data_IF_683623502421
#
_entry.id   IF_683623502421
#
_cell.length_a   1.000
_cell.length_b   1.000
_cell.length_c   1.000
_cell.angle_alpha   90.00
_cell.angle_beta   90.00
_cell.angle_gamma   90.00
#
_symmetry.space_group_name_H-M   'P 1'
#
loop_
_entity.id
_entity.type
_entity.pdbx_description
1 polymer ?
#
# COMPACT_ATOMS: atom_id res chain seq x y z
N UNK A 1 23.06 1.75 2.67
CA UNK A 1 22.13 0.12 2.97
C UNK A 1 20.97 0.13 2.57
N UNK A 2 20.48 -1.40 2.59
CA UNK A 2 19.40 -1.23 2.51
C UNK A 2 18.40 -1.28 3.21
N UNK A 3 17.14 -0.75 3.57
CA UNK A 3 16.44 -0.62 4.61
C UNK A 3 15.01 -1.02 3.93
N UNK A 4 13.93 -1.37 5.29
CA UNK A 4 12.75 -1.88 4.60
C UNK A 4 12.16 -1.00 5.80
N UNK A 5 10.62 -0.10 5.58
CA UNK A 5 10.02 0.53 6.33
C UNK A 5 8.57 0.10 6.61
N UNK A 6 8.32 -0.71 7.75
CA UNK A 6 7.27 -1.72 8.23
C UNK A 6 6.10 -0.19 8.20
N UNK A 7 5.00 0.26 7.80
CA UNK A 7 4.24 1.19 8.05
C UNK A 7 2.66 1.06 7.71
N UNK A 8 1.68 1.18 8.01
CA UNK A 8 0.28 0.80 7.85
C UNK A 8 -0.45 2.45 6.92
N UNK A 9 0.49 3.09 6.81
CA UNK A 9 0.34 4.79 6.05
C UNK A 9 0.04 5.29 7.21
N UNK A 10 -0.19 7.11 6.92
CA UNK A 10 -0.67 7.72 8.13
C UNK A 10 -1.79 7.55 8.58
N UNK A 11 -2.38 7.53 9.68
CA UNK A 11 -3.52 7.36 10.19
C UNK A 11 -3.62 9.73 10.30
N UNK A 12 -5.07 9.33 10.34
CA UNK A 12 -5.50 10.88 10.34
C UNK A 12 -5.31 11.71 12.32
N UNK A 13 -4.99 10.75 13.28
CA UNK A 13 -4.81 10.91 13.96
C UNK A 13 -3.20 11.02 14.05
N UNK A 14 -2.04 10.89 13.61
CA UNK A 14 -0.77 11.06 13.61
C UNK A 14 -0.27 12.19 14.16
N UNK A 15 0.92 12.54 14.76
CA UNK A 15 1.37 13.55 15.27
C UNK A 15 0.21 14.49 15.91
N UNK A 16 -1.18 14.16 16.63
CA UNK A 16 -1.83 14.37 17.62
C UNK A 16 -2.05 13.83 18.54
N UNK A 17 -2.73 14.93 19.83
CA UNK A 17 -2.88 14.39 21.14
C UNK A 17 -3.83 12.81 21.30
N UNK A 18 -4.47 12.60 20.25
CA UNK A 18 -4.76 11.10 19.76
C UNK A 18 -4.39 9.89 19.60
N UNK A 19 -3.21 10.62 19.02
CA UNK A 19 -2.28 9.27 18.79
C UNK A 19 -2.10 8.61 19.75
N UNK A 20 -2.92 7.73 20.13
CA UNK A 20 -2.59 6.74 21.57
C UNK A 20 -3.24 5.56 21.18
N UNK A 21 -3.25 4.33 22.18
CA UNK A 21 -3.14 2.63 21.82
C UNK A 21 -4.45 2.53 21.38
N UNK A 22 -5.08 3.74 21.54
CA UNK A 22 -7.05 3.54 21.25
C UNK A 22 -7.07 3.69 19.67
N UNK A 23 -6.13 4.20 18.86
CA UNK A 23 -6.36 4.30 17.51
C UNK A 23 -5.56 2.70 16.83
N UNK A 24 -4.97 1.77 17.22
CA UNK A 24 -4.18 0.85 17.25
C UNK A 24 -4.95 0.46 16.81
N UNK A 25 -5.12 -0.44 15.65
CA UNK A 25 -5.72 -2.05 14.89
C UNK A 25 -4.87 -3.12 15.40
N UNK A 26 -4.88 -3.50 17.00
CA UNK A 26 -4.17 -4.85 17.13
C UNK A 26 -3.75 -6.04 16.68
N UNK A 27 -5.13 -6.43 15.84
CA UNK A 27 -5.13 -7.45 14.47
C UNK A 27 -4.01 -7.32 13.63
N UNK A 28 -4.40 -6.02 12.67
CA UNK A 28 -3.20 -5.49 11.83
C UNK A 28 -1.97 -5.64 12.07
N UNK A 29 -1.55 -4.87 13.44
CA UNK A 29 -0.47 -4.90 14.10
C UNK A 29 0.58 -6.08 14.51
N UNK A 30 -0.26 -7.45 14.74
CA UNK A 30 0.25 -8.81 14.78
C UNK A 30 0.30 -9.19 13.54
N UNK A 31 -0.10 -9.04 12.44
CA UNK A 31 -0.05 -9.43 11.39
C UNK A 31 1.26 -8.21 10.59
N UNK A 32 1.43 -7.33 10.76
CA UNK A 32 2.66 -6.80 10.62
C UNK A 32 3.79 -7.37 10.77
N UNK A 33 3.43 -7.35 12.22
CA UNK A 33 4.54 -7.90 12.89
C UNK A 33 5.19 -9.62 12.39
N UNK A 34 3.82 -10.67 12.88
CA UNK A 34 4.44 -12.16 11.70
C UNK A 34 5.10 -11.64 10.76
N UNK A 35 4.55 -10.71 9.64
CA UNK A 35 5.02 -10.40 8.46
C UNK A 35 7.06 -9.56 8.09
N UNK A 36 6.96 -9.19 9.32
CA UNK A 36 8.63 -8.77 9.38
C UNK A 36 9.08 -10.20 10.23
N UNK A 37 8.70 -10.57 11.52
CA UNK A 37 9.52 -11.88 11.67
C UNK A 37 9.38 -12.73 10.45
N UNK A 38 8.59 -13.21 9.71
CA UNK A 38 9.05 -14.15 8.24
C UNK A 38 10.27 -13.23 7.36
N UNK A 39 9.80 -12.04 6.78
CA UNK A 39 11.32 -11.85 6.35
C UNK A 39 12.35 -11.47 7.41
N UNK A 40 12.64 -11.21 8.46
CA UNK A 40 13.82 -11.55 9.15
C UNK A 40 14.48 -12.81 9.14
N UNK A 41 13.64 -13.81 9.16
CA UNK A 41 13.80 -15.52 8.88
C UNK A 41 14.29 -15.88 7.94
N UNK A 42 13.82 -15.26 6.89
CA UNK A 42 14.06 -15.46 5.00
C UNK A 42 15.72 -14.75 5.44
N UNK A 43 15.85 -13.18 5.53
CA UNK A 43 17.12 -12.88 5.79
C UNK A 43 18.07 -13.67 6.61
N UNK A 44 17.77 -14.54 7.52
CA UNK A 44 18.60 -14.94 8.24
C UNK A 44 18.68 -16.33 7.65
N UNK A 45 18.23 -17.07 6.94
CA UNK A 45 18.36 -18.38 6.67
C UNK A 45 19.13 -18.10 4.76
N UNK A 46 19.23 -16.92 4.36
CA UNK A 46 19.44 -17.14 2.94
C UNK A 46 21.19 -17.00 2.91
N UNK A 47 21.11 -17.94 1.80
CA UNK A 47 22.69 -18.90 1.40
C UNK A 47 23.88 -17.29 1.09
N UNK A 48 23.22 -16.46 0.71
CA UNK A 48 23.88 -15.18 0.15
C UNK A 48 23.10 -13.73 0.71
N UNK A 49 23.80 -13.06 1.08
CA UNK A 49 23.52 -11.03 1.53
C UNK A 49 23.16 -11.06 0.23
N UNK A 50 21.84 -10.23 0.13
CA UNK A 50 21.23 -9.49 -0.53
C UNK A 50 22.27 -7.92 -1.22
N UNK A 51 22.14 -8.64 -2.19
CA UNK A 51 22.98 -6.85 -2.76
C UNK A 51 21.98 -5.92 -3.27
N UNK A 52 22.37 -4.65 -3.21
CA UNK A 52 21.86 -3.55 -3.44
C UNK A 52 21.47 -2.90 -5.12
N UNK A 53 20.91 -3.57 -5.57
CA UNK A 53 20.90 -3.44 -7.29
C UNK A 53 20.23 -1.85 -7.56
N UNK A 54 21.09 -0.64 -7.62
CA UNK A 54 20.90 0.74 -7.58
C UNK A 54 20.18 1.12 -9.05
N UNK A 55 20.47 -0.12 -10.17
CA UNK A 55 20.03 -0.07 -11.81
C UNK A 55 18.38 -0.78 -11.54
N UNK A 56 17.70 -1.50 -10.56
CA UNK A 56 16.59 -2.18 -10.56
C UNK A 56 15.56 -1.04 -10.95
N UNK A 57 14.59 -1.31 -11.57
CA UNK A 57 13.32 -0.32 -12.13
C UNK A 57 12.51 0.02 -10.35
N UNK A 58 11.54 1.26 -10.09
CA UNK A 58 11.74 1.23 -9.00
C UNK A 58 10.05 0.63 -8.82
N UNK A 59 9.57 -0.32 -9.93
CA UNK A 59 8.20 -0.35 -9.97
C UNK A 59 8.55 -1.99 -10.90
N UNK A 60 7.94 -2.88 -11.31
CA UNK A 60 7.50 -4.00 -11.83
C UNK A 60 6.47 -4.80 -11.95
N UNK A 61 6.18 -5.33 -13.08
CA UNK A 61 4.40 -6.22 -13.25
C UNK A 61 4.48 -7.01 -12.34
N UNK A 62 5.53 -7.62 -11.32
CA UNK A 62 4.76 -8.50 -9.99
C UNK A 62 3.99 -7.07 -9.01
N UNK A 63 4.67 -5.95 -9.06
CA UNK A 63 4.01 -4.64 -8.01
C UNK A 63 2.64 -4.65 -8.75
N UNK A 64 2.18 -4.25 -10.19
CA UNK A 64 1.04 -4.05 -10.59
C UNK A 64 -0.20 -5.09 -10.33
N UNK A 65 0.68 -6.37 -9.91
CA UNK A 65 -0.68 -7.47 -10.10
C UNK A 65 -0.85 -7.51 -8.61
N UNK A 66 0.44 -7.00 -7.32
CA UNK A 66 0.08 -6.96 -6.01
C UNK A 66 -0.60 -5.50 -5.84
N UNK A 67 -0.73 -4.14 -6.58
CA UNK A 67 -1.21 -3.34 -6.73
C UNK A 67 -2.76 -3.52 -6.76
N UNK A 68 -3.22 -4.10 -8.08
CA UNK A 68 -4.34 -4.76 -8.19
C UNK A 68 -5.18 -5.23 -7.40
N UNK A 69 -4.49 -6.62 -6.86
CA UNK A 69 -5.39 -7.36 -5.66
C UNK A 69 -5.42 -6.16 -4.03
N UNK A 70 -4.65 -5.47 -4.13
CA UNK A 70 -4.47 -4.43 -2.70
C UNK A 70 -5.82 -3.44 -2.71
N UNK A 71 -5.89 -2.73 -3.87
CA UNK A 71 -6.70 -2.11 -4.31
C UNK A 71 -7.68 -2.63 -4.67
N UNK A 72 -8.33 -3.66 -5.41
CA UNK A 72 -9.08 -4.07 -5.31
C UNK A 72 -10.08 -4.96 -3.91
N UNK A 73 -9.11 -5.60 -2.95
CA UNK A 73 -9.71 -6.07 -1.54
C UNK A 73 -10.39 -4.34 -1.05
N UNK A 74 -9.87 -3.43 -1.23
CA UNK A 74 -10.37 -1.94 -0.53
C UNK A 74 -11.36 -1.47 -1.35
N UNK A 75 -12.16 -2.17 -2.26
CA UNK A 75 -12.73 -1.07 -3.03
C UNK A 75 -14.12 -0.71 -2.46
N UNK A 76 -15.09 -2.26 -1.48
CA UNK A 76 -15.74 -2.08 -0.55
C UNK A 76 -15.99 -0.52 0.12
N UNK A 77 -14.77 0.12 0.67
CA UNK A 77 -14.38 0.61 1.40
C UNK A 77 -14.07 2.10 0.45
N UNK A 78 -14.34 2.02 -0.23
CA UNK A 78 -13.87 3.70 -1.20
C UNK A 78 -15.10 4.46 -1.14
N UNK A 79 -16.04 3.88 -0.45
CA UNK A 79 -17.37 4.88 -0.14
C UNK A 79 -17.40 5.74 0.90
N UNK A 80 -16.01 5.40 1.76
CA UNK A 80 -14.97 6.42 2.97
C UNK A 80 -14.47 7.69 2.27
N UNK A 81 -14.25 7.20 0.94
CA UNK A 81 -12.88 8.67 0.56
C UNK A 81 -13.90 9.60 -0.07
N UNK A 82 -13.41 11.24 0.36
CA UNK A 82 -13.90 12.09 -0.70
C UNK A 82 -14.37 11.85 -2.10
N UNK A 83 -15.53 12.35 -2.93
CA UNK A 83 -15.77 12.24 -3.67
C UNK A 83 -14.77 12.42 -5.00
N UNK A 84 -13.47 13.10 -5.01
CA UNK A 84 -12.34 13.04 -6.11
C UNK A 84 -11.49 11.86 -5.48
N UNK A 85 -10.97 11.86 -4.17
CA UNK A 85 -10.31 10.60 -3.69
C UNK A 85 -10.88 9.31 -4.88
N UNK A 86 -12.27 9.07 -4.03
CA UNK A 86 -12.78 7.67 -4.86
C UNK A 86 -12.77 7.98 -6.03
N UNK A 87 -13.09 8.72 -6.80
CA UNK A 87 -12.67 9.13 -8.37
C UNK A 87 -11.57 8.52 -9.22
N UNK A 88 -10.19 9.12 -7.85
CA UNK A 88 -9.14 9.04 -8.36
C UNK A 88 -8.37 7.33 -8.30
N UNK A 89 -9.22 6.99 -7.14
CA UNK A 89 -8.56 5.62 -6.77
C UNK A 89 -9.38 4.66 -7.63
N UNK A 90 -10.90 4.93 -8.43
CA UNK A 90 -11.08 4.09 -9.12
C UNK A 90 -10.80 4.24 -10.48
N UNK A 91 -10.38 5.15 -10.62
CA UNK A 91 -9.43 5.04 -12.19
C UNK A 91 -7.83 4.73 -12.01
N UNK A 92 -7.32 4.66 -10.84
CA UNK A 92 -6.32 3.97 -10.61
C UNK A 92 -6.33 2.52 -10.84
N UNK A 93 -7.51 2.03 -10.52
CA UNK A 93 -7.88 0.86 -10.48
C UNK A 93 -8.47 -0.20 -11.47
N UNK A 94 -8.87 0.87 -13.07
CA UNK A 94 -8.92 0.49 -13.89
C UNK A 94 -7.83 0.69 -14.78
N UNK A 95 -6.86 1.57 -14.10
CA UNK A 95 -5.86 1.26 -15.00
C UNK A 95 -4.19 0.04 -14.15
N UNK A 96 -4.65 -0.40 -13.25
CA UNK A 96 -4.12 -1.45 -12.66
C UNK A 96 -4.42 -2.84 -13.93
N UNK A 97 -5.93 -2.95 -13.81
CA UNK A 97 -6.80 -3.70 -14.95
C UNK A 97 -6.44 -3.83 -15.90
N UNK A 98 -5.92 -2.64 -16.44
CA UNK A 98 -5.45 -2.67 -18.52
C UNK A 98 -3.84 -3.26 -18.38
N UNK A 99 -3.27 -2.95 -17.11
CA UNK A 99 -1.58 -3.09 -17.24
C UNK A 99 -1.77 -4.78 -16.87
N UNK A 100 -2.29 -5.45 -15.89
CA UNK A 100 -2.11 -6.69 -15.53
C UNK A 100 -2.73 -7.36 -16.85
N UNK A 101 -3.96 -7.02 -17.20
CA UNK A 101 -4.29 -7.67 -18.34
C UNK A 101 -3.46 -7.46 -19.91
N UNK A 102 -2.68 -6.60 -19.82
CA UNK A 102 -2.14 -6.22 -21.14
C UNK A 102 -0.97 -7.53 -20.82
N UNK A 103 -0.19 -8.18 -19.86
CA UNK A 103 0.42 -8.89 -18.89
C UNK A 103 2.55 -8.38 -19.08
N UNK A 104 2.59 -8.92 -18.69
CA UNK A 104 4.60 -8.55 -18.20
C UNK A 104 5.38 -8.01 -19.50
N UNK A 105 4.71 -8.72 -20.49
CA UNK A 105 6.03 -8.79 -22.00
C UNK A 105 5.38 -6.98 -22.14
N UNK A 106 4.37 -6.40 -21.80
CA UNK A 106 3.78 -5.20 -22.38
C UNK A 106 3.92 -3.92 -21.18
N UNK A 107 4.68 -4.54 -20.18
CA UNK A 107 4.55 -3.46 -18.98
C UNK A 107 6.01 -2.43 -19.24
N UNK A 108 5.58 -0.89 -19.37
CA UNK A 108 6.32 -0.36 -20.15
C UNK A 108 6.99 1.09 -18.67
N UNK A 109 8.21 1.47 -19.06
CA UNK A 109 7.67 3.02 -18.22
C UNK A 109 6.40 3.86 -17.98
N UNK A 110 5.59 3.86 -18.85
CA UNK A 110 4.44 4.40 -18.57
C UNK A 110 3.80 4.12 -17.58
N UNK A 111 3.37 2.43 -17.26
CA UNK A 111 3.26 1.69 -16.42
C UNK A 111 3.63 2.01 -14.79
N UNK A 112 4.93 1.91 -14.94
CA UNK A 112 5.42 2.09 -13.71
C UNK A 112 5.15 3.75 -13.06
N UNK A 113 5.23 4.65 -14.03
CA UNK A 113 4.39 6.33 -13.86
C UNK A 113 3.48 6.08 -12.83
N UNK A 114 2.38 5.19 -13.87
CA UNK A 114 0.57 4.80 -13.67
C UNK A 114 1.24 4.28 -11.93
N UNK A 115 1.77 3.56 -11.96
CA UNK A 115 1.96 3.09 -10.58
C UNK A 115 2.69 3.90 -9.77
N UNK A 116 3.49 4.67 -9.51
CA UNK A 116 4.02 5.56 -8.60
C UNK A 116 3.36 6.31 -8.58
N UNK A 117 2.26 7.07 -9.14
CA UNK A 117 1.19 8.32 -9.08
C UNK A 117 0.16 7.95 -8.58
N UNK A 118 -0.31 6.60 -8.96
CA UNK A 118 -1.57 5.80 -8.26
C UNK A 118 -1.40 5.53 -6.99
N UNK A 119 -0.39 4.74 -6.77
CA UNK A 119 -0.42 4.19 -5.39
C UNK A 119 -0.17 5.40 -4.36
N UNK A 120 0.52 6.47 -4.88
CA UNK A 120 0.45 7.85 -3.77
C UNK A 120 -0.62 8.30 -3.45
N UNK A 121 -1.62 8.56 -5.07
CA UNK A 121 -2.55 8.93 -4.63
C UNK A 121 -3.77 8.29 -3.84
N UNK A 122 -3.87 6.56 -3.88
CA UNK A 122 -4.16 5.70 -3.04
C UNK A 122 -4.29 5.91 -1.82
N UNK A 123 -2.66 6.13 -1.17
CA UNK A 123 -2.45 6.42 0.23
C UNK A 123 -2.60 7.57 0.46
N UNK A 124 -2.72 8.36 0.02
CA UNK A 124 -2.98 9.71 0.30
C UNK A 124 -4.67 9.88 1.10
N UNK A 125 -5.44 9.14 0.28
CA UNK A 125 -7.51 9.10 0.00
C UNK A 125 -7.72 8.56 1.20
N UNK A 126 -6.62 6.74 1.80
CA UNK A 126 -6.80 6.74 3.04
C UNK A 126 -6.45 7.86 4.32
N UNK A 127 -5.55 8.11 4.15
CA UNK A 127 -4.89 9.52 5.49
C UNK A 127 -5.79 10.67 5.25
N UNK A 128 -6.58 11.24 4.44
CA UNK A 128 -7.33 12.23 4.83
C UNK A 128 -8.35 11.87 5.92
N UNK A 129 -8.79 11.06 5.94
CA UNK A 129 -9.79 10.86 7.51
C UNK A 129 -9.50 12.13 8.15
N UNK A 130 -10.94 12.03 9.41
CA UNK A 130 -10.88 12.52 10.53
C UNK A 130 -10.53 11.22 12.02
N UNK A 131 -9.90 12.21 12.34
CA UNK A 131 -9.12 11.07 13.56
C UNK A 131 -10.32 10.25 13.95
N UNK A 132 -11.52 11.17 14.43
CA UNK A 132 -12.86 10.57 14.71
C UNK A 132 -13.05 9.64 14.26
N UNK A 133 -12.82 9.11 12.67
CA UNK A 133 -13.42 8.41 12.01
C UNK A 133 -13.16 6.98 11.70
N UNK A 134 -11.84 6.82 12.47
CA UNK A 134 -11.41 5.62 12.56
C UNK A 134 -11.79 4.85 13.49
N UNK A 135 -13.23 5.21 14.45
CA UNK A 135 -13.14 4.74 15.67
C UNK A 135 -14.79 4.67 15.98
N UNK A 136 -15.24 4.75 15.03
CA UNK A 136 -16.94 4.31 14.12
C UNK A 136 -16.62 3.00 13.48
N UNK A 137 -16.37 2.20 13.84
CA UNK A 137 -17.03 0.77 13.42
C UNK A 137 -18.32 0.80 12.70
N UNK A 138 -18.69 0.55 11.61
CA UNK A 138 -19.66 0.67 11.09
C UNK A 138 -20.48 -1.00 12.10
N UNK A 139 -22.04 -0.43 12.61
CA UNK A 139 -22.34 -1.22 13.55
C UNK A 139 -23.12 -2.29 12.30
#
# INVERSE_FOLDING_TARGET
>A
MPSVFFTDATSACYHTVHDDTSVVDFPKLEQQVATAEALTRDLMNTASVPVYNGKAPPATYADAVSMLYSVSHAEPDFGRFTRTDKAATEDFLKQLHTIVDAGAAKFTSDSVGVLLAGSLAYVNAFSKGTCDGFLTAPS
#
